data_IF_251411874823
#
_entry.id   IF_251411874823
#
_cell.length_a   1.000
_cell.length_b   1.000
_cell.length_c   1.000
_cell.angle_alpha   90.00
_cell.angle_beta   90.00
_cell.angle_gamma   90.00
#
_symmetry.space_group_name_H-M   'P 1'
#
loop_
_entity.id
_entity.type
_entity.pdbx_description
1 polymer ?
#
# COMPACT_ATOMS: atom_id res chain seq x y z
N UNK A 1 -17.31 20.46 8.27
CA UNK A 1 -17.78 19.31 9.00
C UNK A 1 -17.19 19.57 10.74
N UNK A 2 -17.31 18.63 11.36
CA UNK A 2 -17.72 19.33 13.25
C UNK A 2 -16.33 19.64 13.45
N UNK A 3 -15.38 19.20 13.24
CA UNK A 3 -13.81 19.31 13.45
C UNK A 3 -13.58 20.82 13.00
N UNK A 4 -13.83 21.29 11.66
CA UNK A 4 -13.48 22.00 11.06
C UNK A 4 -14.41 23.48 11.84
N UNK A 5 -15.54 23.40 12.37
CA UNK A 5 -16.41 23.86 13.08
C UNK A 5 -15.68 23.99 14.45
N UNK A 6 -15.25 23.35 15.35
CA UNK A 6 -14.54 23.36 16.40
C UNK A 6 -13.16 23.92 16.34
N UNK A 7 -12.72 23.69 15.58
CA UNK A 7 -11.54 24.43 15.26
C UNK A 7 -11.23 25.86 15.34
N UNK A 8 -12.03 26.52 14.13
CA UNK A 8 -12.66 27.57 14.03
C UNK A 8 -12.74 28.18 15.10
N UNK A 9 -14.13 27.86 15.52
CA UNK A 9 -14.36 28.40 16.97
C UNK A 9 -13.57 28.39 18.00
N UNK A 10 -12.91 27.83 18.50
CA UNK A 10 -11.45 27.47 19.23
C UNK A 10 -10.37 28.64 19.26
N UNK A 11 -10.40 28.81 17.72
CA UNK A 11 -8.91 29.76 17.36
C UNK A 11 -9.89 30.83 17.29
N UNK A 12 -10.91 31.05 16.99
CA UNK A 12 -11.51 32.35 17.47
C UNK A 12 -11.69 33.27 18.81
N UNK A 13 -11.96 32.10 19.75
CA UNK A 13 -11.77 32.42 21.33
C UNK A 13 -10.39 32.72 21.43
N UNK A 14 -9.37 31.98 21.01
CA UNK A 14 -7.49 32.34 20.97
C UNK A 14 -7.46 33.41 20.81
N UNK A 15 -8.24 34.21 19.60
CA UNK A 15 -8.22 36.34 19.76
C UNK A 15 -8.08 36.84 20.75
N UNK A 16 -9.32 36.84 21.13
CA UNK A 16 -9.59 37.14 22.54
C UNK A 16 -9.35 36.90 24.12
N UNK A 17 -8.93 35.83 24.42
CA UNK A 17 -8.62 34.70 25.24
C UNK A 17 -7.65 34.01 25.32
N UNK A 18 -6.98 33.73 26.63
CA UNK A 18 -6.11 32.42 26.36
C UNK A 18 -7.72 31.32 26.58
N UNK A 19 -7.18 29.90 25.78
CA UNK A 19 -8.00 28.96 26.24
C UNK A 19 -7.60 28.28 27.52
N UNK A 20 -8.32 27.87 28.18
CA UNK A 20 -8.63 26.91 29.41
C UNK A 20 -8.05 25.47 29.27
N UNK A 21 -7.52 24.58 29.20
CA UNK A 21 -6.72 23.47 29.50
C UNK A 21 -7.45 22.29 28.39
N UNK A 22 -8.43 22.11 29.12
CA UNK A 22 -9.52 21.51 28.35
C UNK A 22 -9.98 21.85 27.31
N UNK A 23 -10.10 23.52 26.42
CA UNK A 23 -10.09 23.91 25.22
C UNK A 23 -8.78 23.73 24.38
N UNK A 24 -7.64 24.03 24.92
CA UNK A 24 -6.54 23.47 24.53
C UNK A 24 -6.27 21.73 23.71
N UNK A 25 -6.96 21.22 24.69
CA UNK A 25 -7.01 19.63 24.85
C UNK A 25 -7.60 19.20 23.38
N UNK A 26 -9.02 19.79 23.45
CA UNK A 26 -10.35 20.21 22.57
C UNK A 26 -9.85 20.06 20.60
N UNK A 27 -9.02 21.31 21.14
CA UNK A 27 -8.26 21.98 19.78
C UNK A 27 -7.21 21.07 19.10
N UNK A 28 -6.74 20.66 20.12
CA UNK A 28 -5.63 19.10 19.54
C UNK A 28 -6.48 18.18 19.27
N UNK A 29 -7.21 17.95 19.71
CA UNK A 29 -7.50 16.58 19.37
C UNK A 29 -8.20 16.58 18.03
N UNK A 30 -9.67 18.17 18.04
CA UNK A 30 -10.03 18.16 16.53
C UNK A 30 -8.85 18.82 15.12
N UNK A 31 -7.56 18.80 15.18
CA UNK A 31 -6.95 19.41 14.47
C UNK A 31 -6.07 17.88 13.77
N UNK A 32 -5.71 17.34 15.53
CA UNK A 32 -5.51 16.24 14.72
C UNK A 32 -6.40 14.97 14.34
N UNK A 33 -7.53 14.94 14.45
CA UNK A 33 -8.77 14.26 13.88
C UNK A 33 -8.77 14.44 12.67
N UNK A 34 -8.62 16.17 12.23
CA UNK A 34 -8.90 16.45 10.49
C UNK A 34 -7.74 15.88 10.03
N UNK A 35 -6.46 16.43 10.20
CA UNK A 35 -5.40 15.64 10.05
C UNK A 35 -5.51 13.76 9.56
N UNK A 36 -5.54 13.11 10.24
CA UNK A 36 -5.75 12.15 9.96
C UNK A 36 -6.94 11.63 9.21
N UNK A 37 -8.18 12.03 9.39
CA UNK A 37 -9.10 12.22 8.16
C UNK A 37 -8.67 12.54 6.23
N UNK A 38 -8.08 13.84 6.52
CA UNK A 38 -7.72 14.05 5.43
C UNK A 38 -6.33 12.76 5.03
N UNK A 39 -5.41 12.57 5.97
CA UNK A 39 -4.31 11.38 4.84
C UNK A 39 -5.23 10.51 4.34
N UNK A 40 -6.05 9.95 4.93
CA UNK A 40 -6.99 8.97 4.66
C UNK A 40 -7.78 8.81 3.18
N UNK A 41 -8.02 10.47 3.46
CA UNK A 41 -8.84 10.77 2.05
C UNK A 41 -8.05 10.43 0.66
N UNK A 42 -6.59 11.08 1.34
CA UNK A 42 -5.58 11.48 -0.22
C UNK A 42 -5.43 10.22 -0.39
N UNK A 43 -4.95 9.11 0.52
CA UNK A 43 -4.53 7.58 0.60
C UNK A 43 -5.53 7.14 -0.36
N UNK A 44 -6.97 7.20 -0.12
CA UNK A 44 -7.96 6.65 -1.34
C UNK A 44 -8.16 7.82 -2.29
N UNK A 45 -8.18 8.13 -2.53
CA UNK A 45 -7.97 9.42 -3.80
C UNK A 45 -6.86 8.47 -4.89
N UNK A 46 -5.53 8.54 -4.46
CA UNK A 46 -4.67 7.67 -4.69
C UNK A 46 -4.75 6.21 -5.67
N UNK A 47 -5.76 5.64 -4.60
CA UNK A 47 -6.41 4.33 -4.83
C UNK A 47 -6.93 4.48 -5.94
N UNK A 48 -8.06 4.87 -5.71
CA UNK A 48 -8.89 5.10 -6.43
C UNK A 48 -8.57 5.71 -8.03
N UNK A 49 -7.19 7.07 -8.18
CA UNK A 49 -6.94 7.18 -9.39
C UNK A 49 -6.39 5.98 -9.65
N UNK A 50 -5.26 5.39 -9.53
CA UNK A 50 -4.74 4.52 -10.19
C UNK A 50 -5.71 2.91 -10.33
N UNK A 51 -6.54 3.00 -9.45
CA UNK A 51 -7.83 1.23 -10.34
C UNK A 51 -8.77 2.19 -11.69
N UNK A 52 -8.81 4.18 -12.07
CA UNK A 52 -9.01 4.31 -12.60
C UNK A 52 -7.93 4.35 -13.88
N UNK A 53 -6.87 3.95 -14.38
CA UNK A 53 -5.75 4.15 -14.82
C UNK A 53 -6.38 3.25 -16.14
N UNK A 54 -6.68 2.24 -16.21
CA UNK A 54 -7.22 0.96 -16.95
C UNK A 54 -8.51 0.37 -16.33
N UNK A 55 -9.09 -0.07 -17.30
CA UNK A 55 -10.33 -1.27 -16.97
C UNK A 55 -9.85 -2.61 -16.43
N UNK A 56 -9.38 -2.76 -16.85
CA UNK A 56 -8.08 -4.35 -16.07
C UNK A 56 -7.58 -4.17 -15.24
N UNK A 57 -7.37 -3.23 -13.77
CA UNK A 57 -7.03 -2.94 -12.65
C UNK A 57 -8.22 -3.51 -11.50
N UNK A 58 -7.66 -4.43 -10.91
CA UNK A 58 -8.48 -4.31 -9.18
C UNK A 58 -7.83 -4.35 -8.35
N UNK A 59 -8.28 -4.00 -7.11
CA UNK A 59 -8.06 -3.82 -5.85
C UNK A 59 -7.61 -4.83 -4.98
N UNK A 60 -6.63 -5.89 -4.87
CA UNK A 60 -6.49 -7.08 -4.31
C UNK A 60 -6.21 -6.78 -2.58
N UNK A 61 -5.98 -5.89 -2.17
CA UNK A 61 -5.36 -5.66 -1.08
C UNK A 61 -5.65 -4.28 -0.69
N UNK A 62 -6.43 -3.97 0.51
CA UNK A 62 -6.90 -2.83 1.13
C UNK A 62 -6.64 -2.96 2.36
N UNK A 63 -5.41 -2.37 3.44
CA UNK A 63 -5.39 -2.53 4.85
C UNK A 63 -5.07 -1.30 5.16
N UNK A 64 -6.25 -0.42 5.83
CA UNK A 64 -5.43 0.96 6.06
C UNK A 64 -5.03 1.42 7.58
N UNK A 65 -4.01 2.50 6.93
CA UNK A 65 -3.43 2.41 9.03
C UNK A 65 -4.41 2.71 9.80
N UNK A 66 -4.26 1.78 11.25
CA UNK A 66 -5.03 1.85 12.27
C UNK A 66 -4.47 2.28 13.44
N UNK A 67 -3.01 1.70 13.59
CA UNK A 67 -2.44 1.31 14.94
C UNK A 67 -2.50 0.40 15.56
N UNK A 68 -4.08 -0.59 15.52
CA UNK A 68 -4.80 -1.39 15.95
C UNK A 68 -4.24 -3.02 15.40
N UNK A 69 -3.85 -2.89 14.37
CA UNK A 69 -3.35 -3.64 13.13
C UNK A 69 -2.14 -4.23 13.08
N UNK A 70 -1.20 -3.21 14.09
CA UNK A 70 0.42 -3.50 13.91
C UNK A 70 1.19 -3.15 12.56
N UNK A 71 0.70 -2.07 12.37
CA UNK A 71 0.96 -1.31 10.90
C UNK A 71 1.06 -0.05 11.16
N UNK A 72 1.50 0.59 10.56
CA UNK A 72 1.65 2.41 10.44
C UNK A 72 1.27 2.76 9.32
N UNK A 73 1.36 2.04 8.38
CA UNK A 73 1.19 2.64 6.83
C UNK A 73 -0.05 1.99 6.36
N UNK A 74 -0.97 2.39 5.44
CA UNK A 74 -1.99 1.89 4.53
C UNK A 74 -0.94 1.02 3.37
N UNK A 75 -1.51 -0.34 3.74
CA UNK A 75 -1.35 -1.37 2.35
C UNK A 75 -2.33 -1.26 1.60
N UNK A 76 -1.77 -1.60 0.46
CA UNK A 76 -2.88 -1.68 -0.56
C UNK A 76 -1.79 -2.43 -1.60
N UNK A 77 -2.86 -3.38 -2.65
CA UNK A 77 -2.28 -4.02 -3.51
C UNK A 77 -3.12 -3.42 -4.84
N UNK A 78 -2.56 -3.32 -6.08
CA UNK A 78 -3.63 -3.07 -6.93
C UNK A 78 -3.07 -3.88 -8.46
N UNK A 79 -3.86 -4.78 -9.04
CA UNK A 79 -3.71 -5.42 -10.32
C UNK A 79 -4.23 -4.88 -11.34
N UNK A 80 -3.20 -5.11 -12.76
CA UNK A 80 -3.54 -4.96 -13.93
C UNK A 80 -3.61 -5.96 -14.27
N UNK A 81 -4.98 -6.79 -14.83
CA UNK A 81 -4.86 -8.06 -15.91
C UNK A 81 -5.80 -9.11 -14.31
N UNK A 82 -6.19 -10.06 -14.85
CA UNK A 82 -6.81 -10.50 -13.67
C UNK A 82 -6.48 -11.47 -13.15
N UNK A 83 -5.97 -11.60 -11.82
CA UNK A 83 -4.96 -12.41 -11.34
C UNK A 83 -5.12 -14.38 -11.49
N UNK A 84 -6.70 -14.07 -11.15
CA UNK A 84 -7.31 -15.72 -11.10
C UNK A 84 -7.39 -16.39 -12.54
N UNK A 85 -7.16 -15.35 -13.62
CA UNK A 85 -7.03 -16.26 -14.73
C UNK A 85 -5.98 -16.01 -16.27
N UNK A 86 -5.07 -15.34 -15.23
CA UNK A 86 -3.77 -14.85 -16.27
C UNK A 86 -2.74 -16.29 -16.25
N UNK A 87 -1.86 -16.27 -17.25
CA UNK A 87 -1.01 -17.54 -17.04
C UNK A 87 0.37 -17.00 -15.92
N UNK A 88 0.60 -15.88 -15.61
CA UNK A 88 1.71 -15.68 -15.50
C UNK A 88 1.57 -14.49 -14.57
N UNK A 89 1.79 -14.15 -13.84
CA UNK A 89 1.38 -13.53 -12.03
C UNK A 89 2.79 -12.51 -11.69
N UNK A 90 3.21 -11.27 -11.90
CA UNK A 90 4.32 -10.54 -11.77
C UNK A 90 4.13 -9.51 -10.84
N UNK A 91 4.50 -9.57 -9.15
CA UNK A 91 4.37 -8.68 -8.36
C UNK A 91 5.94 -7.54 -8.14
N UNK A 92 4.74 -6.69 -7.56
CA UNK A 92 6.78 -5.58 -7.85
C UNK A 92 6.58 -5.04 -6.34
N UNK A 93 8.04 -5.76 -5.91
CA UNK A 93 7.69 -4.68 -4.27
C UNK A 93 8.71 -3.60 -4.11
N UNK A 94 8.10 -2.74 -3.38
CA UNK A 94 8.57 -1.53 -3.49
C UNK A 94 10.09 -1.05 -2.67
N UNK A 95 10.92 -0.15 -2.83
CA UNK A 95 11.88 0.35 -1.63
C UNK A 95 11.35 1.27 -0.78
N UNK A 96 12.50 1.04 0.42
CA UNK A 96 11.95 1.84 1.22
C UNK A 96 11.69 3.87 0.97
N UNK A 97 10.81 3.74 2.15
CA UNK A 97 10.16 5.35 1.62
C UNK A 97 8.86 5.24 1.25
N UNK A 98 8.66 4.16 0.41
CA UNK A 98 7.38 4.02 -0.48
C UNK A 98 5.90 3.75 0.66
N UNK A 99 4.94 4.92 0.05
CA UNK A 99 3.72 4.80 0.69
C UNK A 99 2.77 4.73 -0.37
N UNK A 100 1.47 4.24 0.22
CA UNK A 100 0.24 4.24 -0.83
C UNK A 100 0.02 5.64 -1.56
N UNK A 101 -0.21 6.85 -0.96
CA UNK A 101 -0.40 8.10 -1.34
C UNK A 101 1.06 8.90 -2.27
N UNK A 102 1.71 8.47 -2.30
CA UNK A 102 2.57 9.16 -2.67
C UNK A 102 3.59 8.72 -4.12
N UNK A 103 3.01 6.78 -4.01
CA UNK A 103 3.96 6.06 -4.83
C UNK A 103 2.44 5.09 -5.61
N UNK A 104 1.90 4.83 -5.09
CA UNK A 104 1.09 3.88 -5.93
C UNK A 104 0.27 4.39 -7.33
N UNK A 105 0.46 5.55 -7.72
CA UNK A 105 0.16 5.52 -8.93
C UNK A 105 0.89 5.44 -9.99
N UNK A 106 2.69 5.80 -9.34
CA UNK A 106 3.24 5.78 -10.60
C UNK A 106 4.08 4.24 -10.52
N UNK A 107 3.38 2.86 -9.30
CA UNK A 107 4.00 2.00 -9.50
C UNK A 107 2.56 1.29 -10.49
N UNK A 108 1.30 1.65 -9.83
CA UNK A 108 0.01 1.01 -11.25
C UNK A 108 0.82 1.70 -12.52
N UNK A 109 1.48 3.17 -12.96
CA UNK A 109 1.56 2.73 -14.29
C UNK A 109 3.23 2.03 -14.73
N UNK A 110 3.79 1.87 -13.97
CA UNK A 110 5.09 0.72 -14.38
C UNK A 110 4.52 -0.11 -14.32
N UNK A 111 3.73 -0.98 -13.79
CA UNK A 111 2.82 -2.12 -13.75
C UNK A 111 2.06 -2.19 -15.51
N UNK A 112 1.42 -1.16 -15.88
CA UNK A 112 0.64 -0.84 -16.95
C UNK A 112 1.68 -1.64 -17.63
N UNK A 113 2.66 -0.87 -18.30
CA UNK A 113 4.03 -0.24 -18.83
C UNK A 113 4.27 -1.85 -18.94
N UNK A 114 4.75 -2.62 -17.93
CA UNK A 114 5.26 -4.01 -17.52
C UNK A 114 4.09 -4.69 -18.61
N UNK A 115 2.92 -4.95 -18.27
CA UNK A 115 1.97 -6.23 -18.93
C UNK A 115 1.98 -5.65 -19.87
N UNK A 116 1.73 -4.16 -20.54
CA UNK A 116 2.02 -4.02 -22.45
C UNK A 116 2.88 -4.74 -23.00
N UNK A 117 4.54 -4.52 -22.47
CA UNK A 117 5.78 -5.31 -23.07
C UNK A 117 5.96 -6.58 -22.84
N UNK A 118 5.32 -7.57 -21.84
CA UNK A 118 5.33 -8.50 -21.79
C UNK A 118 4.37 -9.07 -22.56
N UNK A 119 2.30 -8.40 -23.21
CA UNK A 119 2.13 -9.31 -23.95
C UNK A 119 2.37 -8.93 -25.30
N UNK A 120 3.49 -7.98 -25.49
CA UNK A 120 3.62 -7.83 -26.96
C UNK A 120 5.02 -8.86 -27.39
N UNK A 121 5.37 -9.53 -26.66
CA UNK A 121 6.06 -10.46 -26.67
C UNK A 121 5.92 -12.11 -26.44
N UNK A 122 4.21 -12.22 -26.90
CA UNK A 122 3.24 -13.23 -26.95
C UNK A 122 2.92 -14.10 -25.74
N UNK A 123 3.57 -13.84 -24.42
CA UNK A 123 4.03 -14.90 -23.37
C UNK A 123 2.76 -15.44 -22.63
N UNK A 124 1.17 -14.74 -23.78
CA UNK A 124 -0.03 -15.56 -22.51
C UNK A 124 -0.50 -14.47 -22.13
N UNK A 125 -1.60 -14.86 -21.66
CA UNK A 125 -1.90 -13.70 -20.40
C UNK A 125 -1.44 -13.69 -19.32
N UNK A 126 -1.47 -12.09 -18.95
CA UNK A 126 -0.24 -11.40 -17.80
C UNK A 126 -0.97 -10.74 -16.99
N UNK A 127 -1.36 -11.28 -15.70
CA UNK A 127 -1.65 -9.97 -14.31
C UNK A 127 -0.11 -9.23 -14.09
N UNK A 128 -0.19 -8.22 -13.58
CA UNK A 128 0.92 -6.98 -13.35
C UNK A 128 0.37 -6.51 -11.88
N UNK A 129 1.11 -6.80 -10.97
CA UNK A 129 0.90 -6.02 -9.51
C UNK A 129 1.80 -5.44 -9.00
N UNK A 130 1.07 -4.43 -8.17
CA UNK A 130 1.97 -3.32 -7.75
C UNK A 130 1.52 -3.44 -6.16
N UNK A 131 2.24 -4.26 -5.09
CA UNK A 131 2.37 -4.35 -3.67
C UNK A 131 3.15 -3.44 -2.90
N UNK A 132 2.03 -2.75 -2.01
CA UNK A 132 2.37 -1.93 -0.99
C UNK A 132 2.20 -2.70 0.34
N UNK A 133 2.45 -4.01 0.84
CA UNK A 133 2.15 -4.34 1.64
C UNK A 133 2.96 -4.60 2.83
N UNK A 134 3.70 -3.61 2.76
CA UNK A 134 4.61 -3.64 4.22
C UNK A 134 4.79 -2.57 4.85
N UNK A 135 5.32 -1.91 6.04
CA UNK A 135 5.43 -0.51 6.43
C UNK A 135 7.09 -0.71 5.70
N UNK A 136 7.01 0.54 4.51
CA UNK A 136 8.52 0.57 3.98
C UNK A 136 9.50 1.60 4.98
N UNK A 137 10.72 1.25 5.57
CA UNK A 137 11.40 1.84 6.17
C UNK A 137 11.86 3.60 5.80
N UNK A 138 11.60 4.44 6.74
CA UNK A 138 11.87 5.93 5.89
C UNK A 138 12.83 5.40 5.68
N UNK A 139 13.56 6.93 4.75
CA UNK A 139 14.94 6.84 4.44
C UNK A 139 16.23 7.41 5.85
N UNK A 140 17.00 6.72 6.40
CA UNK A 140 18.02 6.35 7.70
C UNK A 140 18.41 8.29 7.81
N UNK A 141 18.70 9.13 7.17
CA UNK A 141 19.01 10.31 6.74
C UNK A 141 18.18 11.52 6.61
N UNK A 142 16.73 11.04 6.89
CA UNK A 142 15.36 12.41 7.06
C UNK A 142 15.03 12.10 8.28
N UNK A 143 14.66 11.14 9.50
CA UNK A 143 13.90 10.77 10.89
C UNK A 143 15.32 10.98 11.54
N UNK A 144 16.67 10.62 11.34
CA UNK A 144 17.44 9.62 12.21
C UNK A 144 16.82 8.19 12.31
N UNK A 145 16.31 7.60 11.54
CA UNK A 145 15.74 6.19 11.74
C UNK A 145 16.59 4.93 10.82
N UNK A 146 17.25 4.37 11.81
CA UNK A 146 18.01 3.27 11.17
C UNK A 146 17.10 2.18 11.23
N UNK A 147 15.79 2.06 11.72
CA UNK A 147 14.90 0.61 10.84
C UNK A 147 15.37 0.02 9.58
N UNK A 148 16.01 0.81 8.59
CA UNK A 148 16.07 0.45 7.49
C UNK A 148 17.33 -0.96 7.49
N UNK A 149 18.26 -0.48 8.75
CA UNK A 149 19.46 -1.05 8.69
C UNK A 149 19.17 -2.64 9.77
N UNK A 150 17.83 -2.86 10.32
CA UNK A 150 16.85 -3.99 11.00
C UNK A 150 16.89 -4.64 9.91
N UNK A 151 16.31 -6.05 10.21
CA UNK A 151 16.08 -6.90 9.13
C UNK A 151 14.24 -7.06 9.50
N UNK A 152 13.46 -6.50 10.77
CA UNK A 152 12.51 -6.44 11.05
C UNK A 152 11.06 -6.43 10.49
N UNK A 153 11.57 -5.22 9.78
CA UNK A 153 10.70 -4.41 8.56
C UNK A 153 9.96 -5.51 7.33
N UNK A 154 11.64 -6.27 6.72
CA UNK A 154 12.02 -6.89 5.98
C UNK A 154 11.53 -8.25 6.23
N UNK A 155 11.32 -8.77 7.48
CA UNK A 155 11.11 -10.42 7.62
C UNK A 155 9.28 -10.09 8.00
N UNK A 156 9.03 -9.05 8.57
CA UNK A 156 7.28 -9.36 8.60
C UNK A 156 6.80 -8.45 7.25
N UNK A 157 7.55 -7.90 6.54
CA UNK A 157 6.71 -7.96 4.85
C UNK A 157 7.03 -8.97 4.19
N UNK A 158 8.21 -9.89 4.55
CA UNK A 158 8.30 -11.19 4.02
C UNK A 158 7.34 -12.11 3.72
N UNK A 159 7.03 -12.62 5.18
CA UNK A 159 6.02 -13.27 5.47
C UNK A 159 4.53 -12.33 5.11
N UNK A 160 4.39 -11.19 4.91
CA UNK A 160 2.98 -10.66 3.80
C UNK A 160 2.92 -10.73 2.78
N UNK A 161 4.36 -10.81 2.34
CA UNK A 161 4.51 -11.00 1.12
C UNK A 161 3.91 -12.81 0.59
N UNK A 162 4.87 -13.28 1.37
CA UNK A 162 4.67 -14.93 1.10
C UNK A 162 2.99 -15.18 1.38
N UNK A 163 2.45 -14.71 2.62
CA UNK A 163 1.05 -14.83 2.19
C UNK A 163 -0.19 -14.17 1.29
N UNK A 164 -0.07 -13.17 0.49
CA UNK A 164 -0.46 -12.56 -0.38
C UNK A 164 -0.31 -13.39 -1.99
N UNK A 165 1.02 -14.11 -2.24
CA UNK A 165 1.43 -14.34 -3.49
C UNK A 165 0.89 -16.06 -3.45
N UNK A 166 0.57 -16.37 -2.06
CA UNK A 166 -0.32 -17.95 -1.72
C UNK A 166 -1.91 -18.14 -1.58
N UNK A 167 -2.18 -16.72 -1.49
CA UNK A 167 -3.33 -16.10 -1.54
C UNK A 167 -3.97 -16.54 -3.16
N UNK A 168 -3.06 -15.63 -3.84
CA UNK A 168 -3.36 -15.77 -4.90
C UNK A 168 -3.39 -17.04 -5.58
N UNK A 169 -2.69 -18.36 -5.28
CA UNK A 169 -2.78 -19.47 -5.71
C UNK A 169 -3.64 -20.11 -5.25
N UNK A 170 -4.28 -19.95 -4.11
CA UNK A 170 -5.54 -20.48 -2.92
C UNK A 170 -6.74 -20.24 -3.79
N UNK A 171 -6.57 -18.90 -4.51
CA UNK A 171 -8.02 -18.24 -4.71
C UNK A 171 -8.28 -18.51 -5.76
N UNK A 172 -7.27 -19.37 -6.74
CA UNK A 172 -7.60 -20.37 -8.21
C UNK A 172 -7.53 -21.85 -7.71
N UNK A 173 -7.27 -22.27 -6.51
CA UNK A 173 -7.56 -23.87 -6.41
C UNK A 173 -9.08 -23.77 -5.97
N UNK A 174 -9.88 -22.95 -5.09
CA UNK A 174 -10.78 -22.98 -4.66
C UNK A 174 -11.99 -22.77 -6.11
N UNK A 175 -11.53 -22.19 -7.35
CA UNK A 175 -12.29 -21.85 -8.06
C UNK A 175 -12.88 -22.68 -9.09
N UNK A 176 -14.06 -22.58 -9.75
CA UNK A 176 -14.15 -23.90 -10.92
C UNK A 176 -13.40 -23.28 -12.28
N UNK A 177 -12.93 -22.94 -11.89
CA UNK A 177 -11.83 -22.02 -13.26
C UNK A 177 -11.20 -23.21 -13.64
N UNK A 178 -11.00 -24.35 -13.59
CA UNK A 178 -9.81 -25.21 -13.84
C UNK A 178 -8.40 -25.08 -14.12
N UNK A 179 -7.95 -23.87 -13.65
CA UNK A 179 -6.46 -23.47 -13.96
C UNK A 179 -5.77 -24.06 -13.03
N UNK A 180 -5.28 -24.74 -13.46
CA UNK A 180 -4.09 -25.06 -12.83
C UNK A 180 -2.49 -24.43 -12.33
N UNK A 181 -1.73 -24.21 -11.61
CA UNK A 181 -1.09 -23.55 -10.95
C UNK A 181 -0.45 -22.39 -11.88
N UNK A 182 -0.54 -21.08 -11.35
CA UNK A 182 -0.15 -20.32 -12.41
C UNK A 182 1.80 -19.52 -12.43
N UNK A 183 2.13 -19.41 -12.81
CA UNK A 183 3.75 -18.78 -13.00
C UNK A 183 3.70 -17.68 -12.52
N UNK A 184 3.74 -17.50 -10.96
CA UNK A 184 4.14 -16.65 -10.63
C UNK A 184 5.90 -15.69 -10.25
N UNK A 185 5.96 -14.59 -10.40
CA UNK A 185 7.24 -14.01 -10.25
C UNK A 185 7.45 -12.93 -9.54
N UNK A 186 8.38 -12.40 -9.00
CA UNK A 186 8.41 -11.28 -7.71
C UNK A 186 9.69 -10.38 -8.28
N UNK A 187 9.36 -9.13 -8.81
CA UNK A 187 10.19 -8.17 -8.89
C UNK A 187 10.68 -7.09 -8.09
N UNK A 188 11.59 -7.01 -7.36
CA UNK A 188 11.56 -6.35 -5.91
C UNK A 188 12.57 -4.97 -6.39
N UNK A 189 13.05 -4.26 -5.34
CA UNK A 189 13.49 -2.94 -5.98
C UNK A 189 14.32 -2.52 -4.43
N UNK A 190 15.35 -2.72 -4.48
CA UNK A 190 16.34 -2.03 -3.15
C UNK A 190 16.13 -2.80 -2.31
N UNK A 191 15.48 -1.91 -1.07
CA UNK A 191 14.75 -2.39 0.26
C UNK A 191 13.80 -3.74 0.08
N UNK A 192 12.88 -3.12 -0.71
CA UNK A 192 11.94 -4.60 -1.26
C UNK A 192 12.80 -5.93 -1.42
N UNK A 193 14.13 -5.63 -2.46
CA UNK A 193 14.69 -6.95 -2.78
C UNK A 193 14.94 -7.63 -1.01
N UNK A 194 15.38 -7.51 0.16
CA UNK A 194 15.66 -8.01 1.32
C UNK A 194 14.08 -8.33 1.82
N UNK A 195 12.99 -7.71 1.49
CA UNK A 195 11.80 -8.29 1.54
C UNK A 195 11.42 -9.61 1.02
N UNK A 196 11.66 -9.63 -0.44
CA UNK A 196 10.96 -10.58 -0.96
C UNK A 196 12.32 -11.67 -1.13
N UNK A 197 13.64 -11.75 -0.35
CA UNK A 197 14.02 -12.61 0.09
C UNK A 197 13.53 -13.21 0.73
N UNK A 198 12.94 -12.82 2.00
CA UNK A 198 12.48 -13.57 3.34
C UNK A 198 11.22 -13.95 3.04
N UNK A 199 10.23 -13.41 2.14
CA UNK A 199 9.08 -13.90 1.24
C UNK A 199 9.40 -15.23 0.60
N UNK A 200 10.05 -15.48 -0.46
CA UNK A 200 10.50 -16.13 -1.39
C UNK A 200 11.33 -17.89 -0.25
N UNK A 201 11.93 -17.46 0.83
CA UNK A 201 12.38 -18.86 1.77
C UNK A 201 11.12 -19.38 2.41
N UNK A 202 9.90 -18.77 2.34
CA UNK A 202 8.90 -19.50 2.85
C UNK A 202 7.97 -20.31 2.20
N UNK A 203 8.27 -20.09 0.72
CA UNK A 203 7.44 -21.14 0.05
C UNK A 203 8.28 -21.88 -0.80
#
# INVERSE_FOLDING_TARGET
MEYERTISELENIQKDRLLTDSEQEELQFAKQSLESINSKLTELEAISTSLNKSSDTQLLLYDPASGENGHELTHAAISIGNVDTANHVATYVPEMTTNVTDSMENITNDMLNMKDDVEAVNAGSVATIGWIGYDCPPHPLTNNDWSVVGTGEAEMGGQSLARFTEGIQDSRNDGDVGVSSVHQSVIAHSYGSTTASYGVEQV
#
